data_IF_291734993191
#
_entry.id   IF_291734993191
#
_cell.length_a   1.000
_cell.length_b   1.000
_cell.length_c   1.000
_cell.angle_alpha   90.00
_cell.angle_beta   90.00
_cell.angle_gamma   90.00
#
_symmetry.space_group_name_H-M   'P 1'
#
loop_
_entity.id
_entity.type
_entity.pdbx_description
1 polymer ?
#
# COMPACT_ATOMS: atom_id res chain seq x y z
N UNK A 1 -0.25 9.85 9.04
CA UNK A 1 0.81 8.63 9.83
C UNK A 1 0.96 7.50 8.50
N UNK A 2 2.39 7.29 8.59
CA UNK A 2 3.00 6.76 7.23
C UNK A 2 2.96 4.92 7.39
N UNK A 3 2.45 4.34 5.85
CA UNK A 3 1.97 2.85 6.67
C UNK A 3 3.62 2.47 5.31
N UNK A 4 3.45 0.99 5.73
CA UNK A 4 4.49 0.34 4.72
C UNK A 4 3.49 -0.61 3.77
N UNK A 5 3.17 -1.24 3.06
CA UNK A 5 2.70 -2.15 2.25
C UNK A 5 3.53 -3.60 1.60
N UNK A 6 3.26 -4.23 2.34
CA UNK A 6 4.31 -5.51 2.01
C UNK A 6 3.58 -6.57 1.17
N UNK A 7 4.56 -7.39 0.69
CA UNK A 7 3.97 -8.57 -0.52
C UNK A 7 2.81 -8.13 -1.32
N UNK A 8 3.33 -7.27 -2.24
CA UNK A 8 2.20 -6.40 -3.35
C UNK A 8 2.59 -7.43 -4.52
N UNK A 9 1.63 -7.80 -4.96
CA UNK A 9 1.73 -8.24 -6.57
C UNK A 9 2.97 -7.63 -7.39
N UNK A 10 3.84 -7.77 -8.20
CA UNK A 10 4.62 -7.37 -8.94
C UNK A 10 4.06 -6.37 -10.23
N UNK A 11 3.25 -6.83 -10.77
CA UNK A 11 2.19 -6.13 -12.00
C UNK A 11 1.20 -5.62 -11.36
N UNK A 12 0.91 -4.52 -9.77
CA UNK A 12 0.35 -3.84 -9.68
C UNK A 12 1.16 -2.92 -9.88
N UNK A 13 0.05 -1.64 -10.25
CA UNK A 13 1.12 0.20 -10.90
C UNK A 13 0.76 0.46 -9.38
N UNK A 14 1.40 2.20 -9.71
CA UNK A 14 0.85 2.84 -8.25
C UNK A 14 -0.34 3.24 -8.46
N UNK A 15 -0.66 3.34 -9.08
CA UNK A 15 -2.45 3.85 -9.18
C UNK A 15 -3.03 2.88 -8.65
N UNK A 16 -2.87 1.44 -8.92
CA UNK A 16 -3.93 0.24 -8.16
C UNK A 16 -3.72 0.49 -7.01
N UNK A 17 -2.45 0.97 -6.14
CA UNK A 17 -2.55 0.94 -4.81
C UNK A 17 -2.86 2.46 -4.47
N UNK A 18 -2.95 3.25 -5.31
CA UNK A 18 -3.67 4.36 -4.55
C UNK A 18 -5.11 4.61 -4.22
N UNK A 19 -5.98 3.01 -5.76
CA UNK A 19 -7.19 2.93 -4.76
C UNK A 19 -7.46 2.59 -3.94
N UNK A 20 -6.55 1.30 -3.78
CA UNK A 20 -6.69 0.70 -1.98
C UNK A 20 -6.54 0.94 -1.49
N UNK A 21 -6.32 2.18 -1.00
CA UNK A 21 -6.00 2.73 -0.07
C UNK A 21 -7.22 3.78 -0.10
N UNK A 22 -7.71 4.64 -1.50
CA UNK A 22 -8.37 5.37 -1.29
C UNK A 22 -9.98 4.68 -0.72
N UNK A 23 -9.94 3.92 -1.06
CA UNK A 23 -11.57 3.33 -0.49
C UNK A 23 -11.62 2.98 0.89
N UNK A 24 -10.63 3.50 1.39
CA UNK A 24 -10.66 3.44 3.49
C UNK A 24 -10.32 4.74 3.69
N UNK A 25 -10.33 5.78 2.81
CA UNK A 25 -9.77 7.15 3.75
C UNK A 25 -8.79 7.91 2.63
N UNK A 26 -8.62 9.05 2.99
CA UNK A 26 -7.70 9.96 2.54
C UNK A 26 -6.12 9.60 2.93
N UNK A 27 -5.42 10.24 1.40
CA UNK A 27 -3.74 9.78 2.39
C UNK A 27 -3.20 10.99 1.20
N UNK A 28 -2.03 11.44 1.89
CA UNK A 28 -1.49 12.45 1.25
C UNK A 28 -0.65 12.20 0.20
N UNK A 29 0.37 10.98 0.63
CA UNK A 29 1.04 10.51 -0.44
C UNK A 29 0.93 9.24 -0.87
N UNK A 30 1.46 8.32 -1.91
CA UNK A 30 1.33 6.98 -2.12
C UNK A 30 2.19 6.55 -3.29
N UNK A 31 2.97 5.84 -2.51
CA UNK A 31 4.47 5.58 -3.56
C UNK A 31 4.57 3.86 -3.77
N UNK A 32 4.69 3.71 -4.41
CA UNK A 32 5.07 2.28 -5.35
C UNK A 32 6.57 2.18 -4.87
N UNK A 33 7.52 1.04 -4.31
CA UNK A 33 8.65 0.99 -4.74
C UNK A 33 8.92 0.10 -5.76
N UNK A 34 10.02 0.88 -7.39
CA UNK A 34 10.27 0.34 -7.82
C UNK A 34 11.88 -0.55 -8.35
N UNK A 35 11.95 -1.46 -9.38
CA UNK A 35 13.17 -1.75 -9.27
C UNK A 35 13.83 -1.03 -10.26
N UNK A 36 15.12 -0.21 -10.23
CA UNK A 36 15.26 0.52 -11.00
C UNK A 36 15.88 -0.65 -12.56
N UNK A 37 16.58 -1.32 -12.41
CA UNK A 37 16.90 -2.43 -13.12
C UNK A 37 15.71 -3.13 -14.01
N UNK A 38 14.52 -3.44 -13.46
CA UNK A 38 13.97 -4.28 -14.40
C UNK A 38 12.84 -3.78 -14.35
N UNK A 39 12.27 -2.02 -13.85
CA UNK A 39 11.43 -1.23 -14.18
C UNK A 39 9.92 -1.74 -13.45
N UNK A 40 9.93 -2.77 -12.76
CA UNK A 40 9.14 -3.44 -12.53
C UNK A 40 8.75 -3.06 -10.79
N UNK A 41 7.52 -3.37 -10.06
CA UNK A 41 7.90 -2.85 -8.54
C UNK A 41 8.41 -4.12 -8.19
N UNK A 42 9.63 -3.69 -7.03
CA UNK A 42 9.42 -4.76 -5.46
C UNK A 42 8.73 -5.21 -4.72
N UNK A 43 7.32 -5.28 -5.25
CA UNK A 43 6.46 -5.89 -4.13
C UNK A 43 6.57 -5.32 -3.12
N UNK A 44 6.74 -4.05 -2.69
CA UNK A 44 5.98 -3.05 -1.38
C UNK A 44 6.16 -1.78 -1.79
N UNK A 45 5.10 -0.97 -1.20
CA UNK A 45 4.97 0.58 -0.74
C UNK A 45 4.83 1.05 0.33
N UNK A 46 4.88 2.62 -0.13
CA UNK A 46 4.47 3.30 1.58
C UNK A 46 3.19 4.24 0.87
N UNK A 47 2.36 4.65 1.95
CA UNK A 47 1.17 5.39 1.47
C UNK A 47 1.13 5.87 3.09
N UNK A 48 1.04 7.69 3.12
CA UNK A 48 0.56 7.98 3.99
C UNK A 48 -0.11 8.55 4.01
N UNK A 49 -1.52 8.72 5.15
CA UNK A 49 -2.66 8.63 5.57
C UNK A 49 -3.12 9.90 5.87
N UNK A 50 -4.06 10.33 5.89
CA UNK A 50 -4.15 11.90 6.25
C UNK A 50 -4.18 11.90 7.73
N UNK A 51 -4.86 10.92 8.73
CA UNK A 51 -5.64 10.87 9.74
C UNK A 51 -4.64 9.38 10.18
N UNK A 52 -4.64 9.63 11.45
CA UNK A 52 -4.57 8.49 12.21
C UNK A 52 -5.72 7.51 12.50
N UNK A 53 -6.90 8.07 12.18
CA UNK A 53 -7.34 6.59 11.84
C UNK A 53 -8.40 6.11 10.79
N UNK A 54 -7.77 6.99 10.10
CA UNK A 54 -7.67 6.34 8.89
C UNK A 54 -6.76 5.17 8.12
N UNK A 55 -5.70 5.63 9.10
CA UNK A 55 -4.70 5.25 8.68
C UNK A 55 -4.76 3.75 9.55
N UNK A 56 -5.38 3.37 10.71
CA UNK A 56 -5.63 2.47 11.61
C UNK A 56 -7.04 1.58 10.94
N UNK A 57 -7.52 2.01 10.28
CA UNK A 57 -8.82 1.15 9.48
C UNK A 57 -8.25 0.89 8.13
N UNK A 58 -7.67 1.26 7.22
CA UNK A 58 -6.62 1.08 6.23
C UNK A 58 -5.81 -0.58 6.78
N UNK A 59 -5.48 -0.30 7.85
CA UNK A 59 -4.54 -1.45 8.31
C UNK A 59 -5.54 -2.41 8.44
N UNK A 60 -6.76 -2.50 9.24
CA UNK A 60 -7.12 -3.32 10.03
C UNK A 60 -8.20 -4.05 8.50
N UNK A 61 -8.56 -2.91 7.59
CA UNK A 61 -9.36 -3.30 6.06
C UNK A 61 -8.40 -4.53 5.00
N UNK A 62 -6.92 -3.97 5.30
CA UNK A 62 -6.13 -4.07 4.14
C UNK A 62 -5.32 -5.43 4.13
N UNK A 63 -5.00 -5.24 5.94
CA UNK A 63 -3.77 -6.49 6.32
C UNK A 63 -4.20 -7.63 5.96
N UNK A 64 -3.56 -8.72 5.61
CA UNK A 64 -4.39 -9.42 5.63
C UNK A 64 -4.91 -10.34 4.58
N UNK A 65 -5.27 -9.11 3.21
CA UNK A 65 -6.61 -8.92 2.73
C UNK A 65 -5.51 -9.81 1.00
N UNK A 66 -6.54 -10.57 0.52
CA UNK A 66 -5.64 -10.84 -0.85
C UNK A 66 -6.28 -9.97 -2.21
N UNK A 67 -4.92 -9.44 -2.72
CA UNK A 67 -4.65 -8.65 -3.95
C UNK A 67 -4.11 -9.31 -5.32
N UNK A 68 -4.68 -9.88 -5.78
CA UNK A 68 -4.23 -10.13 -7.10
C UNK A 68 -4.19 -12.18 -6.57
N UNK A 69 -3.18 -12.73 -6.30
CA UNK A 69 -2.79 -13.80 -6.09
C UNK A 69 -1.83 -13.57 -4.51
N UNK A 70 -1.51 -12.51 -4.43
CA UNK A 70 -0.43 -12.46 -2.96
C UNK A 70 -1.42 -12.12 -1.66
N UNK A 71 -1.31 -12.36 -0.62
CA UNK A 71 -1.93 -11.73 0.57
C UNK A 71 -0.40 -10.37 0.92
N UNK A 72 -1.39 -9.66 1.46
CA UNK A 72 -0.62 -8.21 1.44
C UNK A 72 -0.65 -7.86 2.86
N UNK A 73 0.42 -7.45 3.40
CA UNK A 73 0.36 -6.58 4.59
C UNK A 73 0.77 -5.26 5.04
N UNK A 74 0.04 -4.67 5.63
CA UNK A 74 -0.39 -3.23 6.16
C UNK A 74 0.33 -3.15 7.52
N UNK A 75 1.24 -2.46 7.64
CA UNK A 75 1.84 -1.85 9.03
C UNK A 75 2.03 -0.56 9.21
N UNK A 76 2.19 0.35 10.42
CA UNK A 76 2.99 1.24 10.52
C UNK A 76 4.02 1.62 9.90
N UNK A 77 4.73 2.32 9.52
CA UNK A 77 6.35 2.60 9.12
C UNK A 77 7.27 3.20 9.83
N UNK A 78 6.33 4.30 10.77
CA UNK A 78 6.82 4.95 11.54
C UNK A 78 7.75 4.26 12.99
#
# INVERSE_FOLDING_TARGET
MKLIVLNLPRDLSEDDLAELFKAHGEFKACNLVMDDKTGTSKGFGFVEMASETDAETAIKQLHGSKVGKNKIRVKPAN
#
